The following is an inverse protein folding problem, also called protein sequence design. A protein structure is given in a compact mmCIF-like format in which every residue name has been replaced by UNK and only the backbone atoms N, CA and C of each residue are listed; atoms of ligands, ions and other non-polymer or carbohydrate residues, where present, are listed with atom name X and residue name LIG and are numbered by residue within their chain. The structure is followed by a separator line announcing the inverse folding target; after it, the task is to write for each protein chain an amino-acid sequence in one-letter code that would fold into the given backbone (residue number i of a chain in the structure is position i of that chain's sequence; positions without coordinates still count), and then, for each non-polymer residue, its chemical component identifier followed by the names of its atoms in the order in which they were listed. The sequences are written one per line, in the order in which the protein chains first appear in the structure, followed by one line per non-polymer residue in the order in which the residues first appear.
data_IF_636616050808
#
_entry.id   IF_636616050808
#
_cell.length_a   1.000
_cell.length_b   1.000
_cell.length_c   1.000
_cell.angle_alpha   90.00
_cell.angle_beta   90.00
_cell.angle_gamma   90.00
#
_symmetry.space_group_name_H-M   'P 1'
#
loop_
_entity.id
_entity.type
_entity.pdbx_description
1 polymer ?
#
# COMPACT_ATOMS: atom_id res chain seq x y z
N UNK A 1 16.02 -19.51 15.08
CA UNK A 1 15.10 -19.16 14.62
C UNK A 1 14.37 -17.90 14.46
N UNK A 2 14.53 -17.26 15.43
CA UNK A 2 13.75 -16.02 15.56
C UNK A 2 14.27 -15.01 14.81
N UNK A 3 15.65 -14.94 14.53
CA UNK A 3 16.64 -14.11 13.61
C UNK A 3 16.34 -14.49 11.91
N UNK A 4 16.03 -15.73 11.98
CA UNK A 4 15.53 -16.01 10.69
C UNK A 4 14.84 -15.72 9.86
N UNK A 5 13.48 -15.56 11.18
CA UNK A 5 12.00 -15.20 10.61
C UNK A 5 12.16 -13.67 10.18
N UNK A 6 13.09 -12.97 11.61
CA UNK A 6 13.48 -11.20 10.80
C UNK A 6 13.39 -11.40 9.51
N UNK A 7 14.95 -11.71 8.48
CA UNK A 7 15.11 -11.82 7.71
C UNK A 7 13.96 -12.23 6.68
N UNK A 8 13.17 -13.41 6.66
CA UNK A 8 12.47 -13.80 5.75
C UNK A 8 11.34 -12.57 6.15
N UNK A 9 10.73 -11.84 6.92
CA UNK A 9 9.86 -11.47 7.00
C UNK A 9 10.24 -9.72 5.95
N UNK A 10 11.69 -9.46 6.29
CA UNK A 10 11.93 -8.20 5.77
C UNK A 10 12.32 -8.39 4.13
N UNK A 11 12.72 -9.58 3.73
CA UNK A 11 13.25 -10.22 2.47
C UNK A 11 11.97 -10.21 1.91
N UNK A 12 10.82 -10.65 2.44
CA UNK A 12 9.87 -10.50 1.40
C UNK A 12 8.75 -9.88 1.76
N UNK A 13 8.71 -8.81 3.07
CA UNK A 13 7.62 -7.73 3.07
C UNK A 13 7.92 -6.56 2.42
N UNK A 14 9.34 -6.02 2.12
CA UNK A 14 9.99 -5.12 1.32
C UNK A 14 9.54 -4.93 -0.14
N UNK A 15 9.68 -6.32 -0.85
CA UNK A 15 9.79 -6.06 -2.10
C UNK A 15 7.99 -6.34 -2.67
N UNK A 16 7.36 -6.65 -1.66
CA UNK A 16 5.86 -6.65 -1.44
C UNK A 16 5.49 -5.21 -1.40
N UNK A 17 6.06 -4.11 -0.74
CA UNK A 17 5.84 -3.05 -0.47
C UNK A 17 5.87 -1.96 -1.72
N UNK A 18 7.22 -2.42 -2.67
CA UNK A 18 8.41 -1.95 -3.34
C UNK A 18 6.63 -2.30 -4.63
N UNK A 19 6.51 -3.57 -4.79
CA UNK A 19 5.68 -3.80 -5.81
C UNK A 19 4.44 -3.37 -6.05
N UNK A 20 3.45 -3.33 -4.42
CA UNK A 20 2.41 -2.67 -4.32
C UNK A 20 2.32 -1.31 -4.30
N UNK A 21 3.98 -0.55 -4.38
CA UNK A 21 3.70 0.82 -4.24
C UNK A 21 3.80 1.45 -5.84
N UNK A 22 4.70 0.38 -6.93
CA UNK A 22 4.61 0.74 -8.46
C UNK A 22 3.60 0.42 -9.18
N UNK A 23 2.47 -1.09 -8.85
CA UNK A 23 1.08 -1.00 -8.93
C UNK A 23 0.17 -0.20 -8.84
N UNK A 24 0.22 0.52 -7.95
CA UNK A 24 -1.29 1.70 -6.90
C UNK A 24 -0.61 2.60 -8.14
N UNK A 25 0.72 3.30 -8.08
CA UNK A 25 0.90 4.96 -8.90
C UNK A 25 0.26 4.85 -10.01
N UNK A 26 0.79 3.50 -10.79
CA UNK A 26 0.66 3.51 -12.39
C UNK A 26 -1.00 3.42 -12.48
N UNK A 27 -1.64 2.14 -11.06
CA UNK A 27 -3.29 2.13 -11.43
C UNK A 27 -3.87 3.62 -11.50
N UNK A 28 -3.38 4.47 -10.52
CA UNK A 28 -3.99 5.74 -9.70
C UNK A 28 -3.69 6.81 -11.15
N UNK A 29 -2.87 6.88 -11.92
CA UNK A 29 -1.84 7.64 -12.90
C UNK A 29 -3.10 7.42 -13.59
N UNK A 30 -3.33 6.19 -14.20
CA UNK A 30 -4.38 5.96 -15.20
C UNK A 30 -5.67 6.42 -14.98
N UNK A 31 -6.48 6.54 -13.69
CA UNK A 31 -7.37 6.99 -13.49
C UNK A 31 -7.50 8.65 -13.12
N UNK A 32 -6.19 9.27 -12.99
CA UNK A 32 -6.26 10.90 -13.05
C UNK A 32 -6.12 11.19 -14.58
N UNK A 33 -5.87 10.49 -15.12
CA UNK A 33 -5.47 11.26 -17.02
C UNK A 33 -7.22 10.68 -17.29
N UNK A 34 -7.79 10.31 -16.77
CA UNK A 34 -9.09 9.97 -17.75
C UNK A 34 -9.71 11.08 -17.25
N UNK A 35 -10.03 11.45 -15.55
CA UNK A 35 -11.16 12.35 -14.95
C UNK A 35 -10.05 13.47 -14.28
N UNK A 36 -9.06 13.82 -15.64
CA UNK A 36 -8.61 15.28 -15.05
C UNK A 36 -9.41 16.26 -15.15
N UNK A 37 -9.13 17.03 -13.37
CA UNK A 37 -9.39 18.03 -13.00
C UNK A 37 -10.85 18.07 -12.14
N UNK A 38 -11.41 16.39 -12.60
CA UNK A 38 -12.82 16.21 -11.63
C UNK A 38 -12.60 15.58 -10.20
N UNK A 39 -13.70 15.92 -9.43
CA UNK A 39 -13.61 15.33 -7.86
C UNK A 39 -12.69 14.09 -7.75
N UNK A 40 -13.34 13.08 -8.55
CA UNK A 40 -12.92 11.86 -8.54
C UNK A 40 -11.10 11.79 -8.55
N UNK A 41 -10.91 12.42 -9.38
CA UNK A 41 -9.55 12.08 -10.32
C UNK A 41 -8.50 13.20 -8.84
N UNK A 42 -9.08 14.38 -8.14
CA UNK A 42 -8.39 14.32 -6.97
C UNK A 42 -8.37 13.41 -5.99
N UNK A 43 -9.24 12.85 -5.48
CA UNK A 43 -10.02 12.07 -4.38
C UNK A 43 -8.37 10.72 -5.20
N UNK A 44 -9.05 10.51 -5.98
CA UNK A 44 -7.72 9.17 -6.49
C UNK A 44 -6.60 9.53 -6.10
N UNK A 45 -5.78 10.48 -6.39
CA UNK A 45 -4.44 10.97 -6.25
C UNK A 45 -3.95 11.00 -4.83
N UNK A 46 -5.12 11.80 -4.28
CA UNK A 46 -4.62 11.91 -2.85
C UNK A 46 -4.21 10.46 -2.22
N UNK A 47 -5.68 9.45 -2.51
CA UNK A 47 -5.47 7.91 -1.88
C UNK A 47 -4.55 7.55 -2.35
N UNK A 48 -3.73 7.72 -3.50
CA UNK A 48 -2.62 7.35 -4.25
C UNK A 48 -1.61 7.45 -3.24
N UNK A 49 -0.90 9.07 -2.75
CA UNK A 49 -0.06 9.21 -2.30
C UNK A 49 -0.25 9.37 -0.86
N UNK A 50 -1.09 9.03 -0.21
CA UNK A 50 -1.71 8.69 0.95
C UNK A 50 -1.35 6.60 1.62
N UNK A 51 -1.52 6.43 0.59
CA UNK A 51 -1.25 5.11 0.20
C UNK A 51 -0.07 4.69 0.26
N UNK A 52 1.19 5.70 -0.51
CA UNK A 52 2.23 5.67 -0.49
C UNK A 52 2.78 5.66 0.58
N UNK A 53 2.84 7.14 1.21
CA UNK A 53 3.15 7.32 2.57
C UNK A 53 3.01 6.38 3.42
N UNK A 54 1.91 5.63 3.67
CA UNK A 54 1.98 4.63 4.35
C UNK A 54 2.21 3.24 4.12
N UNK A 55 2.61 3.14 3.06
CA UNK A 55 3.28 1.90 2.35
C UNK A 55 5.08 1.50 3.26
N UNK A 56 5.41 3.36 3.04
CA UNK A 56 6.54 3.18 3.16
C UNK A 56 6.97 3.54 4.96
N UNK A 57 6.38 4.51 5.31
CA UNK A 57 6.19 4.62 7.00
C UNK A 57 6.20 3.23 7.69
N UNK A 58 4.91 2.22 7.72
CA UNK A 58 5.13 0.69 7.90
C UNK A 58 6.24 -0.40 7.42
N UNK A 59 7.00 0.22 6.18
CA UNK A 59 7.76 -0.83 6.12
C UNK A 59 9.16 -0.45 7.00
N UNK A 60 9.49 1.03 7.22
CA UNK A 60 10.50 1.54 8.21
C UNK A 60 9.88 1.38 9.51
N UNK A 61 9.04 1.59 9.91
CA UNK A 61 8.69 1.42 10.93
C UNK A 61 8.85 -0.08 11.57
N UNK A 62 8.03 -0.78 10.71
CA UNK A 62 8.19 -2.51 11.14
C UNK A 62 9.81 -2.61 11.12
N UNK A 63 10.73 -2.41 9.96
CA UNK A 63 11.77 -2.62 10.17
C UNK A 63 12.79 -2.09 11.44
N UNK A 64 12.32 -1.37 11.86
CA UNK A 64 13.03 -0.15 13.36
C UNK A 64 12.65 -1.18 14.20
N UNK A 65 11.40 -1.89 14.51
CA UNK A 65 10.48 -2.68 15.57
C UNK A 65 11.32 -3.97 15.31
N UNK A 66 11.79 -4.48 14.57
CA UNK A 66 12.27 -5.42 14.64
C UNK A 66 13.62 -5.93 15.00
N UNK A 67 14.01 -4.94 14.85
CA UNK A 67 15.44 -4.22 15.40
C UNK A 67 16.02 -3.69 16.59
N UNK A 68 15.06 -3.05 16.90
CA UNK A 68 14.86 -2.14 18.54
C UNK A 68 14.52 -3.06 19.40
N UNK A 69 13.10 -3.94 18.92
CA UNK A 69 12.30 -4.00 20.21
C UNK A 69 12.56 -5.98 20.57
N UNK A 70 12.47 -6.46 21.43
CA UNK A 70 12.05 -8.15 21.42
C UNK A 70 11.73 -8.51 20.43
N UNK A 71 12.12 -9.46 19.94
CA UNK A 71 11.90 -9.94 18.48
C UNK A 71 10.72 -10.87 18.55
N UNK A 72 10.58 -11.59 19.47
CA UNK A 72 9.42 -12.10 20.02
C UNK A 72 7.78 -11.21 19.70
N UNK A 73 8.19 -10.27 20.90
CA UNK A 73 6.83 -8.84 20.46
C UNK A 73 7.07 -8.62 19.41
N UNK A 74 7.79 -8.03 18.86
CA UNK A 74 8.14 -6.94 17.31
C UNK A 74 6.90 -7.62 16.35
N UNK A 75 7.41 -9.06 16.23
CA UNK A 75 6.67 -10.26 15.32
C UNK A 75 5.21 -10.24 15.59
N UNK A 76 4.86 -10.51 17.14
CA UNK A 76 3.24 -10.30 17.36
C UNK A 76 2.49 -9.66 16.93
N UNK A 77 3.09 -7.90 16.83
CA UNK A 77 2.47 -6.26 16.72
C UNK A 77 2.98 -6.22 15.00
N UNK A 78 4.09 -6.48 14.50
CA UNK A 78 3.87 -6.27 12.78
C UNK A 78 3.16 -7.26 12.07
N UNK A 79 2.98 -8.34 12.36
CA UNK A 79 2.02 -9.23 11.41
C UNK A 79 0.47 -9.00 10.82
N UNK A 80 -0.06 -8.79 12.55
CA UNK A 80 -1.82 -7.94 12.48
C UNK A 80 -1.22 -7.13 11.45
N UNK A 81 -0.43 -5.43 11.71
CA UNK A 81 -0.51 -4.20 11.11
C UNK A 81 -0.61 -4.24 9.68
N UNK A 82 0.47 -5.64 9.28
CA UNK A 82 0.98 -5.88 7.88
C UNK A 82 -0.99 -6.14 7.32
N UNK A 83 -1.28 -7.25 7.94
CA UNK A 83 -2.33 -8.26 7.44
C UNK A 83 -3.41 -6.85 7.11
N UNK A 84 -3.54 -5.67 8.27
CA UNK A 84 -4.47 -5.05 8.56
C UNK A 84 -4.67 -3.78 7.25
N UNK A 85 -3.06 -3.24 7.08
CA UNK A 85 -2.50 -2.91 5.92
C UNK A 85 -3.01 -3.41 4.73
N UNK A 86 -2.49 -4.49 4.69
CA UNK A 86 -3.28 -5.32 3.32
C UNK A 86 -4.18 -5.66 2.99
N UNK A 87 -5.34 -5.57 3.63
CA UNK A 87 -6.63 -5.70 3.07
C UNK A 87 -7.51 -4.24 3.00
N UNK A 88 -6.45 -3.40 3.46
CA UNK A 88 -6.58 -2.01 2.96
C UNK A 88 -6.34 -1.62 1.91
N UNK A 89 -5.17 -1.60 1.16
CA UNK A 89 -4.35 -2.17 0.03
C UNK A 89 -4.94 -2.70 -1.01
N UNK A 90 -5.66 -3.87 -0.83
CA UNK A 90 -6.88 -4.28 -1.39
C UNK A 90 -8.09 -3.35 -1.91
N UNK A 91 -8.53 -2.77 -0.76
CA UNK A 91 -9.94 -2.15 -0.47
C UNK A 91 -9.28 -0.71 -1.37
N UNK A 92 -8.41 -0.22 -1.67
CA UNK A 92 -7.88 1.03 -2.38
C UNK A 92 -7.75 0.90 -3.87
N UNK A 93 -7.34 -0.51 -4.45
CA UNK A 93 -7.49 -0.92 -5.59
C UNK A 93 -8.86 -1.31 -6.25
N UNK A 94 -9.72 -1.73 -5.39
CA UNK A 94 -10.66 -2.09 -5.56
C UNK A 94 -11.78 -0.75 -5.96
N UNK A 95 -11.38 0.32 -4.92
CA UNK A 95 -12.24 1.72 -5.29
C UNK A 95 -11.60 2.13 -6.90
N UNK A 96 -10.11 2.31 -6.86
CA UNK A 96 -9.55 2.83 -8.28
C UNK A 96 -9.93 2.32 -9.39
N UNK A 97 -9.75 1.34 -9.37
CA UNK A 97 -10.52 0.34 -10.49
C UNK A 97 -12.03 0.46 -10.79
N UNK A 98 -13.21 0.98 -9.64
CA UNK A 98 -14.85 1.34 -9.56
C UNK A 98 -14.77 2.57 -10.23
N UNK A 99 -13.66 3.88 -9.75
CA UNK A 99 -13.31 4.80 -10.30
C UNK A 99 -13.55 4.95 -12.05
N UNK A 100 -12.19 4.01 -12.21
CA UNK A 100 -11.48 3.89 -13.09
C UNK A 100 -12.79 3.74 -14.36
N UNK A 101 -13.85 2.67 -13.88
CA UNK A 101 -14.75 1.96 -14.55
C UNK A 101 -16.07 3.17 -15.07
N UNK A 102 -15.98 3.68 -13.77
CA UNK A 102 -17.31 4.91 -13.72
C UNK A 102 -16.66 6.16 -14.74
N UNK A 103 -15.49 6.63 -14.81
CA UNK A 103 -15.13 7.62 -15.56
C UNK A 103 -14.66 7.37 -17.01
N UNK A 104 -14.72 5.91 -17.13
CA UNK A 104 -14.87 5.13 -18.77
C UNK A 104 -15.85 5.06 -19.47
N UNK A 105 -17.19 4.95 -18.54
CA UNK A 105 -18.32 4.84 -18.91
C UNK A 105 -18.77 6.34 -19.18
N UNK A 106 -18.35 7.50 -18.54
CA UNK A 106 -18.70 8.90 -18.58
C UNK A 106 -18.16 9.60 -19.93
N UNK A 107 -17.00 8.52 -20.55
CA UNK A 107 -16.10 9.46 -21.21
C UNK A 107 -16.89 8.19 -23.40
N UNK A 108 -17.21 7.50 -23.11
CA UNK A 108 -18.67 7.29 -24.13
C UNK A 108 -19.93 7.47 -24.30
#
# INVERSE_FOLDING_TARGET
MLEIMRNIVLFVGWPILVAGSVFIFVKGKGVYSMVKGSLIGKISKTLVYTMLVGMYSLGIVSTFFLYCSNLSTAMYVVIPVFIVWAINFFMAIKVLTYATNEAKKMSQ
#
